data_IF_275778456861
#
_entry.id   IF_275778456861
#
_cell.length_a   1.000
_cell.length_b   1.000
_cell.length_c   1.000
_cell.angle_alpha   90.00
_cell.angle_beta   90.00
_cell.angle_gamma   90.00
#
_symmetry.space_group_name_H-M   'P 1'
#
loop_
_entity.id
_entity.type
_entity.pdbx_description
1 polymer ?
#
# COMPACT_ATOMS: atom_id res chain seq x y z
N UNK A 1 15.47 -6.47 1.22
CA UNK A 1 14.47 -5.21 0.78
C UNK A 1 14.23 -4.71 1.84
N UNK A 2 13.50 -2.80 2.07
CA UNK A 2 13.11 -2.26 2.60
C UNK A 2 11.92 -1.99 2.60
N UNK A 3 10.39 -2.11 2.86
CA UNK A 3 9.27 -2.54 2.49
C UNK A 3 8.63 -1.19 3.52
N UNK A 4 8.15 -0.33 2.98
CA UNK A 4 7.18 0.56 4.03
C UNK A 4 5.93 0.60 3.59
N UNK A 5 4.97 0.65 5.19
CA UNK A 5 3.86 0.75 4.78
C UNK A 5 3.45 2.33 5.43
N UNK A 6 3.20 3.41 4.93
CA UNK A 6 2.68 4.63 5.77
C UNK A 6 1.04 4.08 5.67
N UNK A 7 0.22 5.37 6.61
CA UNK A 7 -1.03 4.95 6.99
C UNK A 7 -1.85 5.42 5.82
N UNK A 8 -2.64 4.76 5.57
CA UNK A 8 -3.84 5.83 4.65
C UNK A 8 -4.17 6.80 5.10
N UNK A 9 -3.98 7.83 4.21
CA UNK A 9 -4.62 9.46 4.33
C UNK A 9 -5.52 9.91 3.63
N UNK A 10 -6.37 9.07 2.65
CA UNK A 10 -7.66 9.14 2.16
C UNK A 10 -8.76 9.34 3.21
N UNK A 11 -9.58 9.72 3.01
CA UNK A 11 -10.71 9.77 3.63
C UNK A 11 -11.58 8.80 3.54
N UNK A 12 -11.99 8.63 4.67
CA UNK A 12 -12.67 7.23 5.13
C UNK A 12 -12.01 5.71 4.32
N UNK A 13 -10.67 5.81 4.33
CA UNK A 13 -9.82 4.51 3.95
C UNK A 13 -8.89 3.78 5.39
N UNK A 14 -9.85 2.81 5.88
CA UNK A 14 -9.41 2.47 7.28
C UNK A 14 -8.43 1.46 7.45
N UNK A 15 -8.12 0.40 5.75
CA UNK A 15 -6.95 -0.42 5.39
C UNK A 15 -5.80 0.26 5.32
N UNK A 16 -4.86 -0.85 5.40
CA UNK A 16 -3.83 -0.80 5.37
C UNK A 16 -2.97 -1.94 4.70
N UNK A 17 -1.97 -1.34 3.92
CA UNK A 17 -1.04 -2.52 2.80
C UNK A 17 -1.11 -3.64 3.27
N UNK A 18 -0.49 -3.88 4.95
CA UNK A 18 -0.10 -5.22 5.07
C UNK A 18 -0.52 -5.43 5.90
N UNK A 19 -0.96 -6.67 6.49
CA UNK A 19 -1.42 -7.19 7.86
C UNK A 19 -0.06 -7.57 8.79
N UNK A 20 -0.34 -7.91 10.32
CA UNK A 20 1.33 -8.65 10.69
C UNK A 20 1.47 -9.97 10.13
N UNK A 21 0.62 -10.87 9.68
CA UNK A 21 0.72 -11.98 9.42
C UNK A 21 1.59 -11.77 7.87
N UNK A 22 1.25 -10.98 7.17
CA UNK A 22 1.96 -11.16 5.79
C UNK A 22 3.22 -10.06 6.25
N UNK A 23 3.46 -9.50 7.55
CA UNK A 23 4.94 -8.95 7.84
C UNK A 23 5.39 -9.66 7.74
N UNK A 24 4.99 -11.06 8.97
CA UNK A 24 5.63 -12.37 9.66
C UNK A 24 6.07 -12.78 8.50
N UNK A 25 5.86 -12.53 7.24
CA UNK A 25 6.37 -13.48 6.05
C UNK A 25 7.36 -12.81 5.44
N UNK A 26 7.38 -11.66 5.13
CA UNK A 26 8.29 -10.86 4.86
C UNK A 26 9.63 -11.08 5.42
N UNK A 27 9.43 -10.54 7.39
CA UNK A 27 10.54 -10.50 7.90
C UNK A 27 11.43 -12.01 8.10
N UNK A 28 10.57 -13.03 7.99
CA UNK A 28 11.25 -14.12 7.65
C UNK A 28 11.67 -14.31 7.05
N UNK A 29 11.42 -14.15 5.50
CA UNK A 29 12.25 -13.84 4.45
C UNK A 29 13.10 -13.04 4.64
N UNK A 30 13.88 -12.51 5.30
CA UNK A 30 15.06 -11.40 5.44
C UNK A 30 14.84 -9.77 4.99
N UNK A 31 13.45 -9.60 5.06
CA UNK A 31 13.03 -8.28 4.81
C UNK A 31 12.86 -7.55 6.01
N UNK A 32 13.32 -6.04 5.83
CA UNK A 32 12.64 -5.00 6.65
C UNK A 32 11.55 -4.69 6.60
N UNK A 33 10.72 -4.21 7.62
CA UNK A 33 9.44 -3.84 7.12
C UNK A 33 9.11 -2.52 8.21
N UNK A 34 8.70 -1.52 7.46
CA UNK A 34 8.91 -0.25 8.49
C UNK A 34 7.40 0.15 8.41
N UNK A 35 6.51 0.10 9.35
CA UNK A 35 5.22 0.50 9.44
C UNK A 35 4.81 1.88 10.46
N UNK A 36 4.33 2.96 9.60
CA UNK A 36 3.80 4.11 10.24
C UNK A 36 3.08 3.57 11.69
N UNK A 37 3.58 4.62 12.62
CA UNK A 37 2.72 4.27 14.23
C UNK A 37 1.39 4.61 14.20
N UNK A 38 0.19 3.75 14.29
CA UNK A 38 -1.22 3.60 14.05
C UNK A 38 -2.04 3.50 13.10
N UNK A 39 -0.67 3.14 11.76
CA UNK A 39 -1.03 2.85 10.90
C UNK A 39 -2.03 1.58 10.42
N UNK A 40 -2.12 0.45 11.20
CA UNK A 40 -3.54 -0.50 11.16
C UNK A 40 -4.23 -0.35 12.20
N UNK A 41 -4.27 0.53 13.07
CA UNK A 41 -4.80 0.93 14.03
C UNK A 41 -6.81 1.03 13.68
N UNK A 42 -7.17 1.25 12.68
CA UNK A 42 -8.58 1.44 12.50
C UNK A 42 -8.93 -0.33 11.25
N UNK A 43 -7.77 -0.96 10.86
CA UNK A 43 -8.29 -2.07 10.54
C UNK A 43 -8.56 -3.05 11.55
N UNK A 44 -8.21 -2.70 12.82
CA UNK A 44 -8.25 -3.89 14.15
C UNK A 44 -6.55 -4.27 14.58
N UNK A 45 -5.24 -3.42 13.74
CA UNK A 45 -4.14 -3.80 14.48
C UNK A 45 -3.49 -2.63 15.25
N UNK A 46 -3.04 -3.78 15.98
CA UNK A 46 -1.88 -2.50 16.83
C UNK A 46 -0.74 -2.60 16.38
N UNK A 47 0.40 -1.54 17.01
CA UNK A 47 1.53 -1.40 16.93
C UNK A 47 2.16 -2.55 17.44
N UNK A 48 2.04 -3.59 18.66
CA UNK A 48 2.27 -4.95 19.30
C UNK A 48 2.18 -5.80 18.13
N UNK A 49 1.45 -5.69 17.43
CA UNK A 49 1.19 -7.12 16.72
C UNK A 49 2.15 -6.83 15.60
N UNK A 50 2.16 -5.78 15.05
CA UNK A 50 3.64 -5.78 14.32
C UNK A 50 4.78 -5.68 14.75
N UNK A 51 5.33 -5.01 15.75
CA UNK A 51 6.85 -5.59 16.18
C UNK A 51 6.64 -6.87 16.62
N UNK A 52 5.66 -7.44 17.00
CA UNK A 52 5.73 -9.04 17.17
C UNK A 52 5.79 -9.88 15.93
N UNK A 53 5.55 -9.66 14.75
CA UNK A 53 5.78 -9.77 13.66
C UNK A 53 7.23 -9.42 12.59
N UNK A 54 7.83 -8.63 13.59
CA UNK A 54 9.32 -8.29 13.48
C UNK A 54 9.42 -6.45 12.98
N UNK A 55 8.12 -6.46 12.31
CA UNK A 55 8.32 -4.60 12.17
C UNK A 55 9.04 -3.58 12.99
N UNK A 56 9.23 -2.73 12.04
CA UNK A 56 9.72 -1.75 13.01
C UNK A 56 8.91 -0.68 12.72
N UNK A 57 8.51 0.21 14.05
CA UNK A 57 7.57 1.25 13.64
C UNK A 57 8.19 2.54 14.16
N UNK A 58 7.82 3.38 12.86
CA UNK A 58 8.08 4.97 12.18
C UNK A 58 7.27 5.85 12.14
N UNK A 59 7.27 6.84 13.12
CA UNK A 59 6.26 8.27 13.55
C UNK A 59 5.82 8.85 12.62
N UNK A 60 6.60 9.03 11.08
CA UNK A 60 6.47 10.17 10.86
C UNK A 60 6.09 9.17 9.24
N UNK A 61 5.38 9.59 8.40
CA UNK A 61 5.17 8.51 7.08
C UNK A 61 6.27 9.16 5.93
N UNK A 62 7.02 10.37 6.23
CA UNK A 62 8.09 11.29 5.66
C UNK A 62 9.29 9.93 5.74
N UNK A 63 9.82 9.78 6.99
CA UNK A 63 10.83 8.80 7.22
C UNK A 63 10.70 7.61 6.51
N UNK A 64 9.35 6.81 6.60
CA UNK A 64 9.14 5.88 5.75
C UNK A 64 9.66 5.75 4.30
N UNK A 65 9.02 7.19 3.36
CA UNK A 65 9.17 7.15 2.09
C UNK A 65 10.70 7.37 1.98
N UNK A 66 11.53 7.93 2.55
CA UNK A 66 13.24 8.23 2.83
C UNK A 66 13.55 6.83 2.93
N UNK A 67 12.99 6.32 3.82
CA UNK A 67 14.02 4.81 4.43
C UNK A 67 13.97 3.50 2.86
N UNK A 68 12.89 3.27 2.41
CA UNK A 68 11.77 2.37 1.91
C UNK A 68 12.24 2.23 0.60
N UNK A 69 12.67 1.31 -0.09
CA UNK A 69 12.95 0.76 -1.29
C UNK A 69 11.28 0.27 -1.85
N UNK A 70 10.46 -0.22 -1.16
CA UNK A 70 8.95 -0.19 -1.90
C UNK A 70 8.78 0.51 -1.18
N UNK A 71 7.14 1.06 -1.31
CA UNK A 71 6.04 1.49 -1.03
C UNK A 71 4.77 0.76 -1.40
N UNK A 72 4.29 0.35 0.25
CA UNK A 72 3.09 -0.57 -0.08
C UNK A 72 1.90 0.30 0.62
N UNK A 73 0.59 0.43 -0.41
CA UNK A 73 -0.48 1.11 -0.12
C UNK A 73 -1.54 0.21 -0.41
N UNK A 74 -2.65 1.00 -0.27
CA UNK A 74 -3.87 0.68 -0.39
C UNK A 74 -4.65 1.01 -1.90
N UNK A 75 -4.66 2.73 -1.44
CA UNK A 75 -5.06 3.74 -2.25
C UNK A 75 -4.22 4.23 -2.95
N UNK A 76 -4.07 5.05 -4.02
CA UNK A 76 -3.55 5.60 -4.90
C UNK A 76 -2.68 6.97 -4.12
N UNK A 77 -1.40 6.99 -3.92
CA UNK A 77 -1.10 8.16 -3.36
C UNK A 77 -1.26 9.93 -3.58
N UNK A 78 -1.71 10.37 -2.53
CA UNK A 78 -2.26 12.03 -2.56
C UNK A 78 -0.51 12.93 -3.24
N UNK A 79 -1.20 13.83 -3.55
CA UNK A 79 -0.58 15.01 -4.01
C UNK A 79 0.84 14.73 -2.89
N UNK A 80 0.29 14.74 -1.63
CA UNK A 80 1.63 15.01 -0.30
C UNK A 80 2.53 14.22 -0.29
N UNK A 81 1.68 12.67 -0.63
CA UNK A 81 2.61 11.40 -0.98
C UNK A 81 3.66 11.71 -2.20
N UNK A 82 2.82 11.82 -3.15
CA UNK A 82 3.46 12.16 -4.66
C UNK A 82 4.86 12.48 -4.47
N UNK A 83 4.81 13.73 -3.51
CA UNK A 83 6.29 14.52 -3.72
C UNK A 83 7.07 14.41 -2.59
N UNK A 84 7.05 13.17 -2.17
CA UNK A 84 7.59 12.31 -1.18
C UNK A 84 8.71 10.90 -1.97
N UNK A 85 7.62 10.50 -2.80
CA UNK A 85 8.10 9.55 -3.71
C UNK A 85 9.49 9.68 -4.12
N UNK A 86 10.65 8.78 -4.47
CA UNK A 86 12.35 9.35 -5.03
C UNK A 86 11.91 8.37 -6.50
N UNK A 87 12.80 8.89 -6.88
CA UNK A 87 13.55 8.45 -8.08
C UNK A 87 13.81 6.58 -8.04
N UNK A 88 13.11 5.97 -8.95
CA UNK A 88 13.53 4.09 -8.89
C UNK A 88 12.95 3.39 -7.98
N UNK A 89 12.46 4.23 -6.84
CA UNK A 89 11.54 4.05 -5.77
C UNK A 89 10.26 2.82 -6.39
N UNK A 90 9.79 1.45 -5.46
CA UNK A 90 9.01 0.84 -6.12
C UNK A 90 7.06 1.72 -5.63
N UNK A 91 6.43 1.60 -5.78
CA UNK A 91 4.85 2.03 -5.70
C UNK A 91 4.27 0.82 -5.62
N UNK A 92 2.97 0.21 -4.91
CA UNK A 92 2.67 -1.02 -5.46
C UNK A 92 1.56 -1.06 -4.29
N UNK A 93 0.03 -0.46 -5.15
CA UNK A 93 -0.90 0.53 -4.68
C UNK A 93 -2.21 0.18 -5.70
N UNK A 94 -3.17 0.31 -5.45
CA UNK A 94 -4.24 0.41 -6.36
C UNK A 94 -3.92 2.32 -7.15
N UNK A 95 -3.82 2.07 -8.70
CA UNK A 95 -3.17 3.72 -8.86
C UNK A 95 -4.72 4.48 -9.40
N UNK A 96 -5.22 3.38 -10.00
CA UNK A 96 -6.42 4.61 -10.80
C UNK A 96 -6.33 5.44 -11.53
N UNK A 97 -5.06 5.35 -12.18
CA UNK A 97 -4.54 6.25 -12.76
C UNK A 97 -5.56 7.26 -13.93
N UNK A 98 -6.65 6.24 -14.81
CA UNK A 98 -7.52 6.38 -16.33
C UNK A 98 -8.16 7.84 -15.51
N UNK A 99 -8.34 7.99 -14.76
CA UNK A 99 -9.48 9.10 -13.83
C UNK A 99 -8.45 10.14 -13.47
N UNK A 100 -7.22 10.11 -13.11
CA UNK A 100 -6.16 10.95 -12.26
C UNK A 100 -5.27 11.65 -13.31
N UNK A 101 -5.56 12.26 -13.92
CA UNK A 101 -4.58 13.08 -14.71
C UNK A 101 -3.22 13.75 -13.90
N UNK A 102 -3.41 14.47 -12.89
CA UNK A 102 -2.53 15.33 -12.07
C UNK A 102 -1.30 14.10 -11.66
N UNK A 103 -1.92 12.96 -10.64
CA UNK A 103 -1.91 11.91 -9.96
C UNK A 103 -0.77 11.46 -11.14
N UNK A 104 -1.28 10.90 -12.61
CA UNK A 104 -0.31 10.39 -13.51
C UNK A 104 1.10 11.17 -13.84
N UNK A 105 0.85 12.17 -14.11
CA UNK A 105 1.56 12.96 -14.08
C UNK A 105 3.03 13.52 -13.27
N UNK A 106 2.21 13.77 -11.69
CA UNK A 106 3.23 13.36 -10.61
C UNK A 106 4.44 12.07 -10.62
N UNK A 107 3.42 11.04 -10.57
CA UNK A 107 4.36 9.65 -10.95
C UNK A 107 4.94 9.90 -11.86
N UNK A 108 4.92 10.17 -13.09
CA UNK A 108 5.92 10.17 -14.48
C UNK A 108 6.95 11.14 -13.39
N UNK A 109 7.09 12.25 -13.42
CA UNK A 109 7.93 13.41 -12.92
C UNK A 109 8.76 12.94 -11.98
N UNK A 110 8.07 12.02 -10.99
CA UNK A 110 8.82 11.32 -9.95
C UNK A 110 9.60 10.32 -10.55
N UNK A 111 9.61 9.46 -11.57
CA UNK A 111 10.41 8.81 -11.87
C UNK A 111 10.61 7.26 -11.14
N UNK A 112 9.39 7.07 -10.38
CA UNK A 112 9.10 5.90 -9.65
C UNK A 112 8.70 4.52 -10.35
N UNK A 113 8.79 3.25 -9.71
CA UNK A 113 8.58 2.17 -10.53
C UNK A 113 7.14 2.07 -10.16
N UNK A 114 6.02 2.48 -10.80
CA UNK A 114 4.60 2.05 -10.07
C UNK A 114 4.35 0.77 -10.93
N UNK A 115 3.53 -0.15 -9.75
CA UNK A 115 2.60 -1.33 -9.88
C UNK A 115 1.65 -0.78 -9.88
N UNK A 116 0.81 -1.27 -10.51
CA UNK A 116 -0.70 -1.23 -10.32
C UNK A 116 -1.36 -2.81 -9.71
N UNK A 117 -1.86 -2.99 -8.52
CA UNK A 117 -3.00 -3.77 -8.07
C UNK A 117 -3.58 -4.34 -9.16
N UNK A 118 -4.73 -3.41 -9.80
CA UNK A 118 -5.35 -4.04 -10.79
C UNK A 118 -4.62 -4.31 -12.15
N UNK A 119 -3.79 -3.83 -12.20
CA UNK A 119 -3.43 -4.44 -13.81
C UNK A 119 -2.21 -5.83 -13.62
N UNK A 120 -1.82 -6.21 -12.39
CA UNK A 120 -1.34 -7.53 -11.66
C UNK A 120 -2.06 -8.77 -12.53
N UNK A 121 -1.38 -9.84 -13.47
CA UNK A 121 -2.06 -11.14 -14.10
C UNK A 121 -1.18 -11.44 -13.77
N UNK A 122 -2.42 -13.57 -13.86
CA UNK A 122 -1.70 -14.25 -13.25
C UNK A 122 -1.35 -15.14 -15.19
N UNK A 123 -0.38 -16.35 -14.89
CA UNK A 123 -0.77 -17.11 -15.88
C UNK A 123 -1.59 -17.64 -17.08
N UNK A 124 -2.72 -16.64 -16.50
CA UNK A 124 -3.99 -17.38 -17.21
C UNK A 124 -4.63 -16.01 -17.55
N UNK A 125 -3.74 -14.87 -17.36
CA UNK A 125 -4.69 -13.20 -18.31
C UNK A 125 -5.80 -12.88 -17.00
N UNK A 126 -5.85 -13.59 -15.73
CA UNK A 126 -6.83 -13.40 -14.35
C UNK A 126 -6.05 -12.20 -13.79
N UNK A 127 -6.92 -11.30 -13.29
CA UNK A 127 -6.89 -10.24 -12.29
C UNK A 127 -6.56 -10.78 -10.63
N UNK A 128 -5.87 -11.51 -10.22
CA UNK A 128 -5.59 -12.10 -8.58
C UNK A 128 -5.90 -10.95 -7.96
N UNK A 129 -5.23 -10.23 -7.72
CA UNK A 129 -5.32 -8.69 -6.74
C UNK A 129 -6.55 -7.75 -7.05
N UNK A 130 -7.26 -7.62 -8.32
CA UNK A 130 -8.71 -7.18 -7.76
C UNK A 130 -9.68 -8.15 -8.20
N UNK A 131 -9.89 -9.44 -8.47
CA UNK A 131 -11.30 -9.80 -8.65
C UNK A 131 -11.84 -10.20 -7.61
N UNK A 132 -11.07 -10.48 -6.14
CA UNK A 132 -11.55 -10.63 -4.98
C UNK A 132 -12.06 -9.57 -4.01
N UNK A 133 -11.58 -8.46 -4.83
CA UNK A 133 -12.02 -6.73 -3.98
C UNK A 133 -14.06 -6.07 -4.96
N UNK A 134 -13.61 -6.53 -5.95
CA UNK A 134 -14.92 -6.91 -6.97
C UNK A 134 -16.17 -7.66 -6.41
N UNK A 135 -15.38 -8.69 -6.45
CA UNK A 135 -16.38 -10.00 -5.68
C UNK A 135 -17.27 -9.44 -4.55
N UNK A 136 -16.09 -9.20 -3.41
CA UNK A 136 -16.98 -7.93 -2.44
C UNK A 136 -17.67 -6.91 -2.54
N UNK A 137 -17.72 -6.19 -3.24
CA UNK A 137 -18.26 -4.87 -3.13
C UNK A 137 -19.60 -5.50 -4.52
N UNK A 138 -19.36 -6.46 -5.25
CA UNK A 138 -20.85 -7.03 -5.92
C UNK A 138 -21.72 -7.32 -5.09
N UNK A 139 -20.99 -8.52 -3.91
CA UNK A 139 -21.89 -9.07 -2.88
C UNK A 139 -22.91 -7.90 -1.69
N UNK A 140 -21.88 -6.84 -1.36
CA UNK A 140 -22.38 -5.59 -1.26
C UNK A 140 -23.20 -4.70 -1.69
N UNK A 141 -23.07 -4.74 -2.90
CA UNK A 141 -24.42 -3.70 -4.03
C UNK A 141 -26.06 -4.69 -3.75
N UNK A 142 -25.61 -6.48 -4.13
CA UNK A 142 -26.99 -7.01 -4.06
C UNK A 142 -27.32 -6.93 -2.46
N UNK A 143 -27.01 -6.52 -1.86
CA UNK A 143 -27.88 -6.36 0.04
C UNK A 143 -28.42 -5.01 0.08
N UNK A 144 -28.23 -4.15 -0.59
CA UNK A 144 -28.84 -2.52 -0.80
C UNK A 144 -30.44 -2.45 -1.02
N UNK A 145 -30.25 -3.82 -2.25
CA UNK A 145 -31.69 -3.41 -2.94
C UNK A 145 -32.55 -4.99 -2.62
#
# INVERSE_FOLDING_TARGET
MKIGVPKEIKPQENRIGLTPESVKTLTSNGHEVLIENNGGFEAGFDNDQYKSAGAKIIDKAEDIFNDAEIIVKVKEPLAKEVKMIKENQIVFTYLHLAAAKELTKGLVDSKAVCIAYETVTDNNGRLPLLAPMSAVAGRMLSLIH
#
